data_IF_932354499476
#
_entry.id   IF_932354499476
#
_cell.length_a   1.000
_cell.length_b   1.000
_cell.length_c   1.000
_cell.angle_alpha   90.00
_cell.angle_beta   90.00
_cell.angle_gamma   90.00
#
_symmetry.space_group_name_H-M   'P 1'
#
loop_
_entity.id
_entity.type
_entity.pdbx_description
1 polymer ?
#
# COMPACT_ATOMS: atom_id res chain seq x y z
N UNK A 1 -24.00 -37.36 -27.33
CA UNK A 1 -23.45 -36.15 -27.93
C UNK A 1 -23.92 -35.20 -26.50
N UNK A 2 -22.85 -34.51 -26.12
CA UNK A 2 -22.94 -33.38 -25.42
C UNK A 2 -23.39 -33.42 -23.84
N UNK A 3 -22.80 -33.28 -23.10
CA UNK A 3 -21.21 -32.68 -22.56
C UNK A 3 -21.56 -31.12 -21.97
N UNK A 4 -22.29 -30.94 -21.14
CA UNK A 4 -22.34 -29.76 -20.42
C UNK A 4 -21.94 -29.92 -18.46
N UNK A 5 -20.40 -30.03 -18.49
CA UNK A 5 -19.52 -29.47 -17.22
C UNK A 5 -20.06 -28.34 -16.86
N UNK A 6 -20.95 -28.52 -15.80
CA UNK A 6 -20.64 -27.20 -14.55
C UNK A 6 -20.00 -27.55 -13.52
N UNK A 7 -19.25 -26.64 -13.33
CA UNK A 7 -18.86 -26.21 -11.70
C UNK A 7 -17.43 -27.06 -11.32
N UNK A 8 -16.30 -26.44 -12.20
CA UNK A 8 -15.11 -26.27 -10.99
C UNK A 8 -14.45 -24.75 -11.55
N UNK A 9 -15.00 -23.78 -11.37
CA UNK A 9 -14.42 -22.66 -11.22
C UNK A 9 -13.02 -22.93 -10.10
N UNK A 10 -12.54 -23.03 -10.81
CA UNK A 10 -10.72 -22.98 -9.82
C UNK A 10 -10.68 -21.43 -9.56
N UNK A 11 -10.90 -20.85 -8.31
CA UNK A 11 -10.67 -19.93 -7.59
C UNK A 11 -8.87 -19.81 -6.91
N UNK A 12 -8.56 -18.72 -7.54
CA UNK A 12 -7.13 -18.44 -7.38
C UNK A 12 -6.33 -18.96 -5.96
N UNK A 13 -5.60 -19.98 -6.58
CA UNK A 13 -4.77 -20.38 -5.83
C UNK A 13 -4.11 -19.96 -4.39
N UNK A 14 -4.95 -20.01 -3.19
CA UNK A 14 -4.65 -20.00 -2.00
C UNK A 14 -3.20 -20.93 -1.70
N UNK A 15 -2.55 -20.21 -2.44
CA UNK A 15 -0.69 -20.67 -2.53
C UNK A 15 -0.37 -20.26 -1.46
N UNK A 16 -0.38 -21.43 -0.32
CA UNK A 16 0.35 -21.56 1.13
C UNK A 16 1.63 -21.21 1.22
N UNK A 17 2.15 -20.19 1.23
CA UNK A 17 3.56 -19.98 0.83
C UNK A 17 4.32 -20.12 2.54
N UNK A 18 4.99 -21.14 2.41
CA UNK A 18 5.55 -21.78 3.29
C UNK A 18 6.57 -20.47 4.23
N UNK A 19 6.51 -20.41 5.04
CA UNK A 19 7.17 -20.02 5.98
C UNK A 19 8.67 -20.08 5.38
N UNK A 20 9.08 -18.50 5.02
CA UNK A 20 10.60 -18.74 4.50
C UNK A 20 11.65 -19.11 5.32
N UNK A 21 11.83 -20.66 5.13
CA UNK A 21 13.00 -21.68 6.15
C UNK A 21 14.17 -20.68 6.31
N UNK A 22 14.67 -20.32 7.47
CA UNK A 22 16.15 -20.06 7.74
C UNK A 22 16.15 -18.31 7.50
N UNK A 23 15.39 -17.36 7.52
CA UNK A 23 15.29 -15.97 8.02
C UNK A 23 15.97 -15.89 9.44
N UNK A 24 17.25 -15.24 9.31
CA UNK A 24 17.45 -14.44 10.70
C UNK A 24 16.80 -13.82 11.61
N UNK A 25 16.38 -14.51 12.98
CA UNK A 25 15.30 -13.54 14.05
C UNK A 25 15.62 -12.50 13.68
N UNK A 26 17.16 -11.78 13.99
CA UNK A 26 17.36 -10.61 14.87
C UNK A 26 16.77 -9.39 13.20
N UNK A 27 17.16 -10.03 11.92
CA UNK A 27 16.93 -9.60 10.25
C UNK A 27 15.44 -9.70 10.46
N UNK A 28 14.29 -10.50 10.96
CA UNK A 28 12.62 -10.68 11.05
C UNK A 28 12.65 -9.64 11.61
N UNK A 29 12.92 -9.56 13.09
CA UNK A 29 12.71 -8.40 13.98
C UNK A 29 13.11 -6.92 13.44
N UNK A 30 13.98 -7.03 13.25
CA UNK A 30 14.46 -5.51 12.50
C UNK A 30 13.30 -4.84 11.72
N UNK A 31 13.04 -5.89 10.49
CA UNK A 31 12.38 -5.50 9.68
C UNK A 31 10.81 -5.41 10.01
N UNK A 32 10.35 -5.95 11.20
CA UNK A 32 9.05 -5.86 11.68
C UNK A 32 9.07 -4.25 12.74
N UNK A 33 10.13 -4.17 12.73
CA UNK A 33 10.85 -2.90 13.37
C UNK A 33 10.12 -1.83 12.44
N UNK A 34 10.64 -2.03 11.60
CA UNK A 34 10.34 -0.49 10.11
C UNK A 34 9.48 -0.40 10.05
N UNK A 35 8.65 -1.54 9.14
CA UNK A 35 6.60 -1.30 9.38
C UNK A 35 6.26 -0.77 10.62
N UNK A 36 6.73 -1.25 11.76
CA UNK A 36 5.61 -0.35 13.05
C UNK A 36 6.22 1.41 13.13
N UNK A 37 7.68 1.52 12.74
CA UNK A 37 7.62 2.93 12.69
C UNK A 37 6.94 3.41 11.02
N UNK A 38 6.94 3.01 10.43
CA UNK A 38 5.79 3.12 9.32
C UNK A 38 4.63 3.54 9.43
N UNK A 39 4.04 2.50 10.22
CA UNK A 39 2.52 2.60 10.87
C UNK A 39 2.19 3.32 12.11
N UNK A 40 3.36 3.68 12.86
CA UNK A 40 2.91 4.69 13.82
C UNK A 40 3.52 6.30 13.52
N UNK A 41 3.86 6.26 12.15
CA UNK A 41 4.34 7.70 11.43
C UNK A 41 5.79 8.51 11.92
N UNK A 42 6.63 7.67 12.91
CA UNK A 42 7.98 7.44 13.15
C UNK A 42 8.70 7.92 11.61
N UNK A 43 8.56 9.51 11.76
CA UNK A 43 9.27 9.48 10.22
C UNK A 43 10.75 9.30 9.89
N UNK A 44 11.20 10.56 10.93
CA UNK A 44 12.64 10.70 11.36
C UNK A 44 12.92 9.44 11.32
N UNK A 45 13.03 8.73 12.19
CA UNK A 45 13.48 6.89 12.66
C UNK A 45 13.60 6.63 11.81
N UNK A 46 12.50 6.51 11.01
CA UNK A 46 12.13 5.56 9.63
C UNK A 46 13.38 5.99 8.42
N UNK A 47 13.44 7.27 8.56
CA UNK A 47 14.27 7.93 7.56
C UNK A 47 15.18 7.98 7.53
N UNK A 48 16.12 7.82 8.93
CA UNK A 48 17.83 7.20 8.61
C UNK A 48 17.99 6.03 8.45
N UNK A 49 17.09 4.84 8.77
CA UNK A 49 17.20 3.69 8.33
C UNK A 49 17.05 3.70 6.61
N UNK A 50 16.09 4.36 5.50
CA UNK A 50 15.57 4.28 4.63
C UNK A 50 17.20 4.81 3.40
N UNK A 51 18.04 6.41 4.68
CA UNK A 51 18.95 6.99 3.80
C UNK A 51 20.61 5.59 4.30
N UNK A 52 19.96 4.77 5.06
CA UNK A 52 21.36 4.19 5.63
C UNK A 52 21.31 2.81 4.34
N UNK A 53 20.39 2.78 3.43
CA UNK A 53 20.12 2.01 2.35
C UNK A 53 19.12 0.73 2.50
N UNK A 54 17.97 0.67 3.50
CA UNK A 54 16.86 -0.14 3.49
C UNK A 54 15.94 0.28 2.25
N UNK A 55 16.09 -0.21 1.47
CA UNK A 55 14.96 -0.31 0.46
C UNK A 55 13.97 0.37 1.34
N UNK A 56 13.13 1.72 0.48
CA UNK A 56 11.53 2.05 0.99
C UNK A 56 10.85 1.05 0.16
N UNK A 57 10.39 0.39 -0.48
CA UNK A 57 10.19 -0.19 -1.02
C UNK A 57 9.68 -1.57 -0.45
N UNK A 58 10.43 -1.97 0.55
CA UNK A 58 10.73 -3.41 1.86
C UNK A 58 9.25 -3.45 1.65
N UNK A 59 8.56 -4.77 1.86
CA UNK A 59 7.01 -5.39 2.15
C UNK A 59 7.49 -6.00 3.36
N UNK A 60 6.08 -6.70 4.29
CA UNK A 60 6.02 -7.07 5.05
C UNK A 60 5.46 -8.80 4.16
N UNK A 61 5.12 -9.89 5.12
CA UNK A 61 4.36 -11.01 4.62
C UNK A 61 3.02 -10.89 4.13
N UNK A 62 2.28 -9.57 3.94
CA UNK A 62 1.21 -9.57 3.21
C UNK A 62 1.72 -8.82 2.25
N UNK A 63 2.97 -8.37 1.31
CA UNK A 63 3.52 -7.11 0.44
C UNK A 63 2.78 -6.13 0.91
N UNK A 64 2.48 -5.76 2.22
CA UNK A 64 2.35 -4.24 2.34
C UNK A 64 3.47 -3.48 2.27
N UNK A 65 3.96 -2.62 2.15
CA UNK A 65 5.33 -1.53 1.52
C UNK A 65 5.43 -0.76 3.03
N UNK A 66 6.32 0.11 2.95
CA UNK A 66 6.50 0.96 4.60
C UNK A 66 5.72 2.22 3.81
N UNK A 67 5.22 2.76 2.33
CA UNK A 67 4.28 3.68 1.92
C UNK A 67 3.03 3.37 2.30
N UNK A 68 2.59 2.34 2.02
CA UNK A 68 0.92 1.53 2.22
C UNK A 68 0.66 1.46 3.49
N UNK A 69 1.59 1.31 4.51
CA UNK A 69 1.33 1.17 6.19
C UNK A 69 1.17 2.79 6.16
N UNK A 70 2.18 3.82 5.73
CA UNK A 70 2.39 5.02 6.40
C UNK A 70 0.82 5.73 5.79
N UNK A 71 0.78 5.30 4.65
CA UNK A 71 -0.72 5.58 3.67
C UNK A 71 -2.29 5.22 4.51
N UNK A 72 -2.29 4.08 4.97
CA UNK A 72 -3.17 3.28 5.57
C UNK A 72 -3.46 4.10 7.05
N UNK A 73 -2.69 4.05 7.73
CA UNK A 73 -2.33 5.15 9.27
C UNK A 73 -2.87 6.29 9.08
N UNK A 74 -2.90 7.13 7.98
CA UNK A 74 -2.34 8.64 7.85
C UNK A 74 -1.87 9.54 7.88
N UNK A 75 -0.41 9.07 7.90
CA UNK A 75 0.91 9.97 8.21
C UNK A 75 1.34 10.45 7.10
N UNK A 76 0.62 11.98 6.77
CA UNK A 76 1.71 12.51 5.27
C UNK A 76 2.89 12.64 5.38
N UNK A 77 3.48 13.23 6.34
CA UNK A 77 4.91 13.78 6.18
C UNK A 77 5.94 12.42 6.51
N UNK A 78 5.20 11.34 6.75
CA UNK A 78 5.91 10.05 6.77
C UNK A 78 5.70 9.46 4.87
N UNK A 79 4.34 9.58 4.37
CA UNK A 79 4.48 9.48 3.22
C UNK A 79 5.41 10.45 1.97
N UNK A 80 5.43 11.65 2.80
CA UNK A 80 6.28 12.25 1.62
C UNK A 80 7.61 11.93 2.11
N UNK A 81 8.13 11.49 2.98
CA UNK A 81 9.82 11.30 3.24
C UNK A 81 10.12 9.95 2.51
N UNK A 82 9.33 9.18 2.23
CA UNK A 82 9.35 7.76 1.29
C UNK A 82 9.77 7.76 0.36
N UNK A 83 8.34 8.85 -0.49
CA UNK A 83 7.96 9.25 -1.60
C UNK A 83 9.35 10.09 -2.52
N UNK A 84 9.93 10.93 -1.93
CA UNK A 84 11.29 11.86 -2.07
C UNK A 84 12.54 10.36 -1.91
N UNK A 85 12.47 9.55 -1.48
CA UNK A 85 13.44 8.16 -1.36
C UNK A 85 13.21 7.40 -2.23
N UNK A 86 12.51 7.59 -3.26
CA UNK A 86 12.16 6.68 -4.21
C UNK A 86 11.14 5.52 -4.26
N UNK A 87 10.24 5.20 -3.32
CA UNK A 87 8.95 4.32 -2.89
C UNK A 87 8.45 4.46 -4.32
N UNK A 88 7.75 3.26 -4.55
CA UNK A 88 6.64 2.98 -5.43
C UNK A 88 5.46 3.04 -5.62
N UNK A 89 5.17 4.48 -5.80
CA UNK A 89 4.20 5.05 -5.05
C UNK A 89 2.42 4.10 -5.21
N UNK A 90 2.83 3.82 -6.57
CA UNK A 90 1.43 2.89 -6.70
C UNK A 90 1.65 1.31 -6.39
N UNK A 91 2.52 0.27 -5.46
CA UNK A 91 2.86 -0.69 -5.03
C UNK A 91 1.29 -1.15 -4.29
N UNK A 92 1.12 -2.03 -5.19
CA UNK A 92 0.07 -2.33 -4.88
C UNK A 92 0.44 -4.18 -3.41
N UNK A 93 -0.17 -4.49 -2.39
CA UNK A 93 -0.02 -5.54 -1.62
C UNK A 93 -0.42 -6.94 -2.36
N UNK A 94 -0.15 -7.88 -1.84
CA UNK A 94 -0.98 -9.02 -2.02
C UNK A 94 -2.13 -9.31 -2.51
N UNK A 95 -3.01 -8.51 -1.71
CA UNK A 95 -4.88 -8.32 -1.82
C UNK A 95 -5.24 -7.04 -3.31
N UNK A 96 -3.70 -6.78 -3.75
CA UNK A 96 -4.33 -5.66 -5.18
C UNK A 96 -4.97 -4.45 -4.67
N UNK A 97 -4.18 -3.38 -3.12
CA UNK A 97 -4.60 -2.50 -2.75
C UNK A 97 -3.25 -2.08 -2.71
N UNK A 98 -3.62 -0.32 -3.33
CA UNK A 98 -2.49 0.59 -3.56
C UNK A 98 -2.71 1.44 -2.27
N UNK A 99 -1.61 2.56 -2.10
CA UNK A 99 -1.71 3.19 -1.14
C UNK A 99 -2.86 4.41 -0.80
N UNK A 100 -2.77 4.54 -2.06
CA UNK A 100 -4.04 5.39 -2.39
C UNK A 100 -4.76 4.96 -1.84
N UNK A 101 -5.44 3.55 -2.43
CA UNK A 101 -6.88 2.86 -2.14
C UNK A 101 -6.87 3.04 -0.18
N UNK A 102 -5.90 2.20 0.18
CA UNK A 102 -5.93 2.75 1.50
C UNK A 102 -6.19 3.94 2.35
N UNK A 103 -5.46 5.16 1.85
CA UNK A 103 -5.77 6.81 2.40
C UNK A 103 -7.21 7.02 2.00
N UNK A 104 -7.54 6.79 0.79
CA UNK A 104 -9.00 7.20 0.39
C UNK A 104 -10.15 6.02 1.26
N UNK A 105 -10.05 5.21 1.57
CA UNK A 105 -11.01 4.04 2.54
C UNK A 105 -10.93 4.66 3.73
N UNK A 106 -9.73 5.34 4.43
CA UNK A 106 -9.62 5.86 5.49
C UNK A 106 -10.24 7.35 5.95
N UNK A 107 -10.36 8.03 5.18
CA UNK A 107 -10.87 9.52 4.76
C UNK A 107 -9.40 10.45 5.02
N UNK A 108 -7.93 10.25 4.75
CA UNK A 108 -7.15 10.74 5.16
C UNK A 108 -6.86 11.52 3.87
N UNK A 109 -7.54 12.52 3.60
CA UNK A 109 -7.16 13.71 2.85
C UNK A 109 -5.70 14.07 1.98
N UNK A 110 -5.08 14.62 3.07
CA UNK A 110 -4.15 15.47 2.99
C UNK A 110 -2.64 14.12 2.36
N UNK A 111 -3.07 13.11 2.88
CA UNK A 111 -2.54 11.74 2.50
C UNK A 111 -2.55 11.60 1.30
N UNK A 112 -4.09 11.44 1.05
CA UNK A 112 -4.15 11.39 -0.55
C UNK A 112 -3.62 12.66 -1.55
N UNK A 113 -3.46 13.86 -1.12
CA UNK A 113 -2.96 14.86 -1.82
C UNK A 113 -1.79 14.89 -2.26
N UNK A 114 -0.82 14.16 -1.31
CA UNK A 114 0.16 14.16 -1.06
C UNK A 114 0.76 12.92 -2.14
N UNK A 115 0.07 11.51 -2.09
CA UNK A 115 0.02 10.15 -3.15
C UNK A 115 -0.13 11.17 -4.58
N UNK A 116 -0.91 12.23 -4.78
CA UNK A 116 -1.35 12.69 -6.26
C UNK A 116 -0.19 13.54 -6.47
N UNK A 117 0.26 14.62 -5.59
CA UNK A 117 1.17 14.97 -5.32
C UNK A 117 2.97 14.28 -6.06
N UNK A 118 2.93 13.30 -5.77
CA UNK A 118 3.21 11.98 -5.54
C UNK A 118 3.35 11.01 -7.31
N UNK A 119 2.93 11.20 -7.69
CA UNK A 119 2.48 10.71 -9.04
C UNK A 119 1.29 9.50 -9.00
N UNK A 120 0.72 9.45 -7.86
CA UNK A 120 0.14 7.97 -8.06
C UNK A 120 -1.27 8.05 -9.01
N UNK A 121 -1.53 6.81 -9.26
CA UNK A 121 -2.48 6.66 -10.56
C UNK A 121 -3.91 6.31 -9.76
N UNK A 122 -4.72 7.70 -9.98
CA UNK A 122 -6.11 6.90 -9.40
C UNK A 122 -7.04 5.82 -9.58
N UNK A 123 -7.05 4.93 -10.95
CA UNK A 123 -7.32 4.22 -11.33
C UNK A 123 -6.18 3.00 -10.75
N UNK A 124 -5.21 2.68 -10.10
CA UNK A 124 -4.35 2.27 -9.72
C UNK A 124 -4.75 0.99 -8.71
N UNK A 125 -5.70 0.15 -8.44
CA UNK A 125 -6.36 -0.67 -7.51
C UNK A 125 -7.39 -1.66 -7.62
N UNK A 126 -7.29 -2.54 -7.12
CA UNK A 126 -8.88 -3.10 -7.40
C UNK A 126 -10.21 -2.61 -7.38
N UNK A 127 -10.93 -3.03 -7.97
CA UNK A 127 -12.02 -2.19 -8.24
C UNK A 127 -12.97 -1.70 -6.81
N UNK A 128 -12.71 -2.27 -5.55
CA UNK A 128 -13.29 -2.22 -4.74
C UNK A 128 -12.75 -0.51 -4.32
N UNK A 129 -11.50 -0.49 -4.34
CA UNK A 129 -11.31 1.12 -4.40
C UNK A 129 -11.94 2.54 -5.56
N UNK A 130 -12.25 1.69 -7.01
CA UNK A 130 -13.08 2.62 -7.52
C UNK A 130 -14.09 2.91 -7.43
N UNK A 131 -14.92 2.03 -6.73
CA UNK A 131 -16.23 1.88 -5.83
C UNK A 131 -15.91 2.84 -4.38
N UNK A 132 -14.96 2.83 -3.86
CA UNK A 132 -14.63 3.93 -2.35
C UNK A 132 -14.67 5.44 -3.00
N UNK A 133 -14.06 5.91 -4.65
CA UNK A 133 -13.74 6.59 -5.07
C UNK A 133 -15.47 7.14 -5.41
N UNK A 134 -16.07 6.33 -5.53
CA UNK A 134 -17.71 6.69 -5.82
C UNK A 134 -18.54 7.28 -4.66
N UNK A 135 -17.68 6.73 -3.27
CA UNK A 135 -18.73 6.93 -1.93
C UNK A 135 -18.24 8.38 -1.43
N UNK A 136 -17.41 9.31 -1.81
CA UNK A 136 -17.50 10.55 -1.63
C UNK A 136 -17.94 11.19 -2.95
N UNK A 137 -19.07 11.88 -3.02
CA UNK A 137 -19.97 12.02 -4.40
C UNK A 137 -18.48 12.55 -4.97
N UNK A 138 -18.94 12.04 -6.49
CA UNK A 138 -17.97 11.95 -7.65
C UNK A 138 -17.42 13.66 -7.82
N UNK A 139 -18.28 14.72 -7.87
CA UNK A 139 -18.56 16.38 -8.05
C UNK A 139 -17.31 16.71 -6.71
N UNK A 140 -17.05 16.76 -5.68
CA UNK A 140 -16.77 17.12 -5.10
C UNK A 140 -14.92 16.84 -5.18
N UNK A 141 -14.56 15.45 -4.92
CA UNK A 141 -13.10 15.48 -4.87
C UNK A 141 -12.27 15.63 -6.29
N UNK A 142 -12.87 15.40 -7.09
CA UNK A 142 -12.00 15.97 -8.37
C UNK A 142 -12.48 17.26 -8.65
N UNK A 143 -13.56 18.29 -8.09
CA UNK A 143 -13.15 20.01 -8.04
C UNK A 143 -11.94 20.70 -6.99
N UNK A 144 -12.12 19.55 -6.08
CA UNK A 144 -11.03 20.11 -5.15
C UNK A 144 -9.33 19.92 -5.48
N UNK A 145 -9.11 19.25 -6.58
CA UNK A 145 -7.97 18.69 -7.07
C UNK A 145 -7.60 19.29 -8.81
N UNK A 146 -8.91 19.36 -9.30
CA UNK A 146 -8.78 20.00 -10.56
C UNK A 146 -8.14 19.48 -11.46
N UNK A 147 -8.97 18.15 -11.65
CA UNK A 147 -8.51 17.15 -12.28
C UNK A 147 -9.81 16.49 -12.81
#
# INVERSE_FOLDING_TARGET
>A
MSGQNRDEAGGPDSGTRAPREGVDPEVLEFAQMLFQLARDGETERLAVYVDAGVSPDLTNERGDALLMLAAYNGHPDTVRALLARGAEVDRANDRGQTPLAGAVFKGYGEVVRVLFEGGADPHGGTPTAVDTARMFEKDAFLELFGV
#
